data_IF_951695296634
#
_entry.id   IF_951695296634
#
_cell.length_a   1.000
_cell.length_b   1.000
_cell.length_c   1.000
_cell.angle_alpha   90.00
_cell.angle_beta   90.00
_cell.angle_gamma   90.00
#
_symmetry.space_group_name_H-M   'P 1'
#
loop_
_entity.id
_entity.type
_entity.pdbx_description
1 polymer ?
#
# COMPACT_ATOMS: atom_id res chain seq x y z
N UNK A 1 25.52 -41.15 74.82
CA UNK A 1 26.60 -40.26 74.55
C UNK A 1 25.77 -39.71 73.78
N UNK A 2 25.84 -38.18 74.19
CA UNK A 2 25.76 -37.00 73.05
C UNK A 2 24.50 -36.45 72.65
N UNK A 3 23.58 -35.76 72.71
CA UNK A 3 22.96 -34.56 72.47
C UNK A 3 23.49 -34.05 71.16
N UNK A 4 22.24 -33.49 70.35
CA UNK A 4 21.08 -32.35 70.65
C UNK A 4 20.64 -32.04 69.35
N UNK A 5 19.34 -31.56 69.94
CA UNK A 5 18.15 -30.77 69.16
C UNK A 5 17.88 -31.14 67.71
N UNK A 6 16.56 -30.64 66.82
CA UNK A 6 15.62 -29.59 67.87
C UNK A 6 14.96 -29.27 66.15
N UNK A 7 13.49 -29.07 66.91
CA UNK A 7 12.45 -27.73 66.77
C UNK A 7 12.36 -28.10 64.70
N UNK A 8 11.43 -28.45 64.16
CA UNK A 8 9.87 -27.53 64.63
C UNK A 8 9.25 -26.67 63.22
N UNK A 9 8.07 -26.54 63.03
CA UNK A 9 6.83 -26.16 63.22
C UNK A 9 5.92 -26.24 62.27
N UNK A 10 4.39 -26.16 62.45
CA UNK A 10 3.08 -25.70 61.51
C UNK A 10 3.32 -25.65 60.51
N UNK A 11 1.46 -25.97 60.52
CA UNK A 11 0.27 -24.93 60.77
C UNK A 11 -0.77 -25.78 59.94
N UNK A 12 -1.64 -26.26 60.62
CA UNK A 12 -3.24 -25.97 60.88
C UNK A 12 -4.41 -25.78 59.94
N UNK A 13 -5.32 -26.54 59.68
CA UNK A 13 -6.03 -26.67 58.68
C UNK A 13 -7.84 -26.43 59.78
N UNK A 14 -8.01 -25.48 59.30
CA UNK A 14 -9.39 -24.80 59.84
C UNK A 14 -9.75 -23.38 58.93
N UNK A 15 -10.93 -22.80 58.67
CA UNK A 15 -12.11 -23.30 58.22
C UNK A 15 -12.94 -22.28 57.44
N UNK A 16 -14.08 -22.92 57.00
CA UNK A 16 -15.02 -21.76 56.72
C UNK A 16 -14.79 -21.09 55.33
N UNK A 17 -16.24 -21.12 54.89
CA UNK A 17 -17.41 -20.56 54.12
C UNK A 17 -17.40 -19.39 53.72
N UNK A 18 -16.74 -18.42 52.39
CA UNK A 18 -17.70 -17.33 52.17
C UNK A 18 -18.06 -17.43 50.69
N UNK A 19 -19.53 -17.45 50.47
CA UNK A 19 -20.28 -17.42 48.81
C UNK A 19 -19.89 -15.52 48.88
N UNK A 20 -19.15 -15.79 47.86
CA UNK A 20 -19.25 -13.96 47.11
C UNK A 20 -20.35 -14.08 46.33
N UNK A 21 -21.32 -13.67 45.68
CA UNK A 21 -21.39 -12.81 44.84
C UNK A 21 -20.58 -12.26 43.88
N UNK A 22 -19.87 -12.57 42.92
CA UNK A 22 -19.52 -11.77 42.22
C UNK A 22 -20.40 -11.53 41.05
N UNK A 23 -21.10 -10.55 41.23
CA UNK A 23 -21.88 -9.29 40.14
C UNK A 23 -20.56 -9.40 39.81
N UNK A 24 -20.60 -9.83 38.48
CA UNK A 24 -19.70 -9.74 37.18
C UNK A 24 -20.46 -8.07 36.69
N UNK A 25 -20.53 -7.41 37.48
CA UNK A 25 -20.05 -6.32 36.39
C UNK A 25 -19.65 -6.52 35.31
N UNK A 26 -20.30 -6.74 34.27
CA UNK A 26 -19.43 -6.94 33.06
C UNK A 26 -19.40 -5.29 32.32
N UNK A 27 -18.85 -4.69 33.19
CA UNK A 27 -18.31 -3.62 32.52
C UNK A 27 -17.73 -3.42 31.03
N UNK A 28 -18.85 -3.42 29.96
CA UNK A 28 -18.70 -3.16 29.08
C UNK A 28 -17.24 -2.19 29.02
N UNK A 29 -16.52 -2.90 28.84
CA UNK A 29 -14.88 -1.95 28.53
C UNK A 29 -15.44 -1.22 27.07
N UNK A 30 -15.73 -0.22 26.69
CA UNK A 30 -15.64 0.10 25.40
C UNK A 30 -15.24 -0.50 24.60
N UNK A 31 -14.89 -1.18 23.29
CA UNK A 31 -14.23 -1.59 22.28
C UNK A 31 -13.31 -0.24 22.04
N UNK A 32 -11.87 -0.03 22.89
CA UNK A 32 -10.80 0.45 22.52
C UNK A 32 -11.24 1.05 20.87
N UNK A 33 -11.59 2.12 21.00
CA UNK A 33 -11.56 2.84 19.32
C UNK A 33 -10.21 2.93 18.99
N UNK A 34 -10.16 2.71 18.18
CA UNK A 34 -8.33 2.50 17.61
C UNK A 34 -8.26 4.26 17.22
N UNK A 35 -7.22 4.34 17.72
CA UNK A 35 -7.19 5.87 17.86
C UNK A 35 -6.62 6.27 16.73
N UNK A 36 -7.39 7.30 15.86
CA UNK A 36 -7.40 8.42 14.35
C UNK A 36 -5.90 8.77 14.09
N UNK A 37 -5.41 8.08 13.25
CA UNK A 37 -4.11 8.18 12.97
C UNK A 37 -3.91 9.30 12.55
N UNK A 38 -4.94 9.82 11.78
CA UNK A 38 -4.65 11.45 10.81
C UNK A 38 -5.87 12.09 11.52
N UNK A 39 -5.26 13.56 11.67
CA UNK A 39 -6.10 14.08 12.43
C UNK A 39 -5.88 15.85 12.11
N UNK A 40 -7.27 16.46 11.58
CA UNK A 40 -7.25 17.78 11.18
C UNK A 40 -6.49 18.80 12.07
N UNK A 41 -6.81 18.75 13.25
CA UNK A 41 -5.83 19.54 14.46
C UNK A 41 -4.34 19.26 14.39
N UNK A 42 -3.61 18.13 14.05
CA UNK A 42 -3.04 17.91 14.39
C UNK A 42 -2.27 18.31 13.02
N UNK A 43 -2.30 18.86 11.72
CA UNK A 43 -2.11 19.62 10.09
C UNK A 43 -2.45 20.84 10.69
N UNK A 44 -3.13 21.42 11.31
CA UNK A 44 -3.19 22.73 11.34
C UNK A 44 -2.21 23.21 12.70
N UNK A 45 -1.94 22.20 13.88
CA UNK A 45 -0.75 22.91 14.45
C UNK A 45 0.46 22.85 13.67
N UNK A 46 0.61 22.05 12.14
CA UNK A 46 2.09 22.41 12.06
C UNK A 46 1.80 23.40 10.63
N UNK A 47 0.77 24.38 11.25
CA UNK A 47 0.73 25.33 10.42
C UNK A 47 0.11 25.50 8.89
N UNK A 48 -0.33 24.62 8.38
CA UNK A 48 -1.01 24.52 7.30
C UNK A 48 -2.59 25.28 7.61
N UNK A 49 -3.58 25.64 6.32
CA UNK A 49 -4.66 26.48 6.21
C UNK A 49 -5.38 25.61 6.17
N UNK A 50 -6.62 24.87 6.72
CA UNK A 50 -7.68 24.30 6.17
C UNK A 50 -8.37 25.16 4.89
N UNK A 51 -8.82 25.34 3.72
CA UNK A 51 -9.56 25.93 2.71
C UNK A 51 -10.92 24.85 2.49
N UNK A 52 -11.98 25.23 1.96
CA UNK A 52 -12.85 24.44 1.55
C UNK A 52 -12.57 24.77 -0.28
N UNK A 53 -12.67 23.84 -1.34
CA UNK A 53 -12.85 24.23 -2.70
C UNK A 53 -13.74 22.88 -2.76
N UNK A 54 -14.98 23.60 -3.82
CA UNK A 54 -16.04 22.67 -4.14
C UNK A 54 -14.45 21.13 -4.97
N UNK A 55 -15.41 19.82 -5.06
CA UNK A 55 -15.22 18.48 -5.43
C UNK A 55 -15.05 18.79 -7.23
N UNK A 56 -15.44 19.52 -7.85
CA UNK A 56 -15.67 19.03 -9.37
C UNK A 56 -15.33 20.38 -9.85
N UNK A 57 -14.17 21.41 -8.92
CA UNK A 57 -13.48 22.68 -9.49
C UNK A 57 -12.44 22.68 -10.48
N UNK A 58 -12.81 22.94 -11.54
CA UNK A 58 -11.84 22.29 -12.63
C UNK A 58 -10.59 23.90 -12.80
N UNK A 59 -9.99 24.34 -12.00
CA UNK A 59 -9.01 25.12 -11.79
C UNK A 59 -7.91 24.04 -11.30
N UNK A 60 -6.74 24.29 -12.36
CA UNK A 60 -5.79 23.64 -11.47
C UNK A 60 -4.74 24.12 -10.59
N UNK A 61 -5.31 25.62 -9.92
CA UNK A 61 -4.79 26.32 -9.00
C UNK A 61 -4.79 25.84 -8.01
N UNK A 62 -3.52 25.76 -6.76
CA UNK A 62 -3.71 25.71 -5.56
C UNK A 62 -3.09 26.80 -4.66
N UNK A 63 -3.46 27.01 -3.43
CA UNK A 63 -2.76 27.66 -2.63
C UNK A 63 -1.19 27.09 -2.02
N UNK A 64 -0.82 27.70 -1.31
CA UNK A 64 0.40 27.30 -0.37
C UNK A 64 -0.11 26.81 0.76
N UNK A 65 0.52 25.71 1.45
CA UNK A 65 0.38 25.47 2.87
C UNK A 65 -1.17 25.16 3.10
N UNK A 66 -1.73 24.50 2.29
CA UNK A 66 -3.33 24.69 2.21
C UNK A 66 -3.65 22.98 2.74
N UNK A 67 -4.88 22.89 3.42
CA UNK A 67 -5.18 21.70 3.79
C UNK A 67 -6.57 21.44 2.90
N UNK A 68 -6.96 20.64 2.62
CA UNK A 68 -8.26 20.60 1.30
C UNK A 68 -8.73 19.19 1.70
N UNK A 69 -10.10 19.15 2.23
CA UNK A 69 -10.99 17.99 2.19
C UNK A 69 -11.19 17.31 0.74
N UNK A 70 -10.85 16.18 0.27
CA UNK A 70 -10.72 15.64 -1.00
C UNK A 70 -11.82 14.37 -1.08
N UNK A 71 -12.25 14.08 0.09
CA UNK A 71 -13.33 13.02 0.61
C UNK A 71 -14.79 13.38 0.09
N UNK A 72 -15.74 12.57 -1.12
CA UNK A 72 -16.80 13.30 -1.30
C UNK A 72 -17.64 12.38 -0.47
N UNK A 73 -19.29 13.60 -0.40
CA UNK A 73 -19.54 13.37 0.91
C UNK A 73 -19.43 13.22 2.32
N UNK A 74 -19.85 12.24 3.20
CA UNK A 74 -19.29 12.44 4.63
C UNK A 74 -17.54 11.99 4.83
N UNK A 75 -16.55 11.15 3.99
CA UNK A 75 -15.60 11.25 3.67
C UNK A 75 -14.49 11.89 4.13
N UNK A 76 -13.49 11.76 5.29
CA UNK A 76 -12.75 12.82 5.69
C UNK A 76 -11.13 12.54 4.89
N UNK A 77 -10.64 12.81 4.03
CA UNK A 77 -9.37 12.69 2.96
C UNK A 77 -8.75 14.35 3.20
N UNK A 78 -7.80 14.02 3.66
CA UNK A 78 -7.43 15.40 3.94
C UNK A 78 -5.91 15.47 2.79
N UNK A 79 -6.20 16.11 1.76
CA UNK A 79 -4.63 16.98 0.75
C UNK A 79 -3.91 18.27 1.15
N UNK A 80 -2.51 17.50 1.48
CA UNK A 80 -1.85 18.95 1.92
C UNK A 80 -0.63 19.33 1.16
N UNK A 81 -0.73 20.84 0.92
CA UNK A 81 0.50 21.15 -0.53
C UNK A 81 1.37 22.14 0.28
N UNK A 82 2.31 22.00 0.03
CA UNK A 82 3.37 22.77 0.27
C UNK A 82 3.34 24.43 0.35
N UNK A 83 4.73 24.94 0.43
CA UNK A 83 4.82 26.88 0.06
C UNK A 83 4.67 26.86 -1.26
N UNK A 84 4.68 26.08 -2.32
CA UNK A 84 4.98 26.00 -3.67
C UNK A 84 3.47 25.95 -4.47
N UNK A 85 2.34 25.19 -3.91
CA UNK A 85 1.18 24.84 -4.08
C UNK A 85 1.16 23.32 -5.07
N UNK A 86 2.42 22.62 -4.31
CA UNK A 86 2.23 21.16 -5.14
C UNK A 86 2.09 20.23 -3.94
N UNK A 87 1.09 19.16 -4.22
CA UNK A 87 0.39 18.81 -3.56
C UNK A 87 1.21 18.12 -3.04
N UNK A 88 1.35 17.43 -1.88
CA UNK A 88 2.84 16.65 -1.41
C UNK A 88 2.35 15.44 -0.48
N UNK A 89 1.03 15.25 -0.20
CA UNK A 89 0.79 14.26 1.33
C UNK A 89 -0.62 14.19 0.68
N UNK A 90 -1.82 13.37 0.94
CA UNK A 90 -2.99 12.75 0.61
C UNK A 90 -3.23 11.26 2.03
N UNK A 91 -4.18 11.83 2.87
CA UNK A 91 -4.27 11.05 4.13
C UNK A 91 -5.66 11.02 4.27
N UNK A 92 -5.66 9.35 5.00
CA UNK A 92 -7.01 9.19 5.25
C UNK A 92 -7.01 7.75 5.96
N UNK A 93 -7.88 8.15 7.18
CA UNK A 93 -7.98 6.92 8.33
C UNK A 93 -8.70 6.01 7.72
N UNK A 94 -9.43 5.84 6.87
CA UNK A 94 -10.45 4.59 6.34
C UNK A 94 -10.37 5.28 4.50
N UNK A 95 -10.11 4.60 3.88
CA UNK A 95 -10.82 4.54 2.20
C UNK A 95 -12.33 3.78 2.34
N UNK A 96 -13.45 4.29 2.12
CA UNK A 96 -14.43 3.98 1.88
C UNK A 96 -14.75 4.13 0.34
N UNK A 97 -15.44 2.58 -0.39
CA UNK A 97 -15.11 2.96 -1.92
C UNK A 97 -16.78 3.36 -2.08
N UNK A 98 -16.31 4.11 -3.37
CA UNK A 98 -17.84 4.64 -3.99
C UNK A 98 -19.01 3.65 -3.83
N UNK A 99 -20.57 3.89 -4.05
CA UNK A 99 -21.49 3.08 -3.71
C UNK A 99 -22.55 3.47 -5.13
N UNK A 100 -22.17 2.96 -6.18
CA UNK A 100 -22.72 3.50 -7.65
C UNK A 100 -24.07 3.59 -7.25
N UNK A 101 -24.97 2.90 -6.60
CA UNK A 101 -26.36 2.67 -6.32
C UNK A 101 -26.85 3.80 -5.67
N UNK A 102 -26.29 4.48 -4.81
CA UNK A 102 -26.74 5.18 -3.53
C UNK A 102 -26.51 6.59 -3.65
N UNK A 103 -24.63 6.52 -4.29
CA UNK A 103 -24.48 8.14 -4.13
C UNK A 103 -24.67 8.53 -5.77
N UNK A 104 -24.43 10.11 -5.98
CA UNK A 104 -25.16 10.88 -6.82
C UNK A 104 -23.84 10.97 -8.46
N UNK A 105 -23.31 10.04 -8.69
CA UNK A 105 -22.60 9.61 -9.60
C UNK A 105 -23.39 9.63 -10.98
N UNK A 106 -21.86 10.20 -11.85
CA UNK A 106 -22.29 10.18 -13.40
C UNK A 106 -23.06 8.61 -14.07
N UNK A 107 -23.68 8.63 -15.60
CA UNK A 107 -23.71 7.26 -16.54
C UNK A 107 -22.23 6.60 -16.44
N UNK A 108 -21.32 7.00 -15.62
CA UNK A 108 -20.06 6.61 -16.19
C UNK A 108 -19.27 6.15 -14.63
N UNK A 109 -19.81 6.42 -14.14
CA UNK A 109 -19.63 5.76 -12.36
C UNK A 109 -18.45 7.21 -11.57
N UNK A 110 -18.77 8.42 -12.19
CA UNK A 110 -18.00 9.40 -11.61
C UNK A 110 -18.30 10.51 -11.26
N UNK A 111 -18.52 10.85 -9.61
CA UNK A 111 -18.64 12.08 -9.35
C UNK A 111 -18.64 13.17 -9.99
N UNK A 112 -17.42 13.80 -10.92
CA UNK A 112 -17.47 14.60 -11.37
C UNK A 112 -17.05 14.35 -13.17
N UNK A 113 -17.71 15.33 -13.62
CA UNK A 113 -17.55 14.91 -15.61
C UNK A 113 -16.10 14.94 -15.86
N UNK A 114 -15.49 16.19 -15.04
CA UNK A 114 -13.99 16.43 -15.42
C UNK A 114 -13.14 16.57 -14.50
N UNK A 115 -12.06 16.31 -14.71
CA UNK A 115 -11.10 16.94 -13.23
C UNK A 115 -9.88 18.16 -13.99
N UNK A 116 -9.95 18.60 -12.33
CA UNK A 116 -8.99 19.56 -12.42
C UNK A 116 -7.79 19.84 -13.47
N UNK A 117 -7.67 21.39 -14.27
CA UNK A 117 -6.60 21.53 -15.01
C UNK A 117 -5.30 21.50 -14.53
N UNK A 118 -5.01 20.75 -13.35
CA UNK A 118 -3.67 20.89 -12.90
C UNK A 118 -2.36 21.39 -13.85
N UNK A 119 -1.43 22.56 -14.20
CA UNK A 119 -0.16 22.38 -14.86
C UNK A 119 0.43 21.30 -15.09
N UNK A 120 0.96 21.01 -16.25
CA UNK A 120 1.17 19.69 -16.72
C UNK A 120 0.37 18.60 -17.57
N UNK A 121 -0.98 18.68 -17.23
CA UNK A 121 -2.11 18.06 -17.72
C UNK A 121 -2.06 18.57 -18.97
N UNK A 122 -1.71 19.71 -19.84
CA UNK A 122 -1.73 20.05 -21.03
C UNK A 122 -1.14 19.04 -22.14
N UNK A 123 -0.13 18.30 -21.24
CA UNK A 123 0.90 16.84 -22.22
C UNK A 123 -0.27 15.97 -22.50
N UNK A 124 0.05 15.46 -23.68
CA UNK A 124 -0.27 14.20 -24.12
C UNK A 124 -0.07 13.04 -23.23
N UNK A 125 0.81 13.35 -22.80
CA UNK A 125 1.60 11.92 -22.19
C UNK A 125 1.38 11.95 -20.84
N UNK A 126 0.65 13.14 -20.11
CA UNK A 126 0.24 13.08 -18.70
C UNK A 126 -1.50 12.98 -18.50
N UNK A 127 -2.01 12.41 -17.73
CA UNK A 127 -3.18 12.48 -17.69
C UNK A 127 -3.55 13.04 -16.28
N UNK A 128 -4.53 13.39 -16.40
CA UNK A 128 -5.54 14.25 -15.15
C UNK A 128 -5.57 12.82 -13.62
N UNK A 129 -4.22 12.72 -13.71
CA UNK A 129 -4.37 10.99 -12.49
C UNK A 129 -4.85 11.75 -10.67
N UNK A 130 -5.62 10.58 -10.43
CA UNK A 130 -5.86 11.01 -9.17
C UNK A 130 -5.10 10.13 -8.37
N UNK A 131 -5.08 11.15 -7.47
CA UNK A 131 -4.26 10.27 -5.64
C UNK A 131 -5.33 9.43 -5.53
N UNK A 132 -6.55 9.73 -5.09
CA UNK A 132 -7.63 8.64 -4.25
C UNK A 132 -8.57 8.84 -5.54
N UNK A 133 -9.20 8.05 -6.22
CA UNK A 133 -10.11 7.45 -7.58
C UNK A 133 -11.47 7.55 -7.00
N UNK A 134 -12.31 8.23 -7.81
CA UNK A 134 -13.54 8.39 -7.57
C UNK A 134 -14.01 7.17 -7.06
N UNK A 135 -13.82 6.17 -7.49
CA UNK A 135 -14.12 4.92 -7.16
C UNK A 135 -13.66 4.42 -5.66
N UNK A 136 -12.61 4.78 -4.91
CA UNK A 136 -12.40 5.09 -3.38
C UNK A 136 -13.12 6.02 -2.56
N UNK A 137 -13.99 7.06 -3.29
CA UNK A 137 -14.60 8.01 -2.66
C UNK A 137 -13.84 9.56 -2.96
N UNK A 138 -12.45 9.43 -3.78
CA UNK A 138 -12.23 10.79 -3.98
C UNK A 138 -12.97 11.41 -4.71
N UNK A 139 -12.71 13.21 -4.98
CA UNK A 139 -13.06 14.08 -5.74
C UNK A 139 -12.20 14.67 -6.59
N UNK A 140 -12.48 15.81 -7.59
CA UNK A 140 -12.20 15.61 -8.78
C UNK A 140 -11.15 17.22 -9.01
N UNK A 141 -10.99 17.81 -8.17
CA UNK A 141 -10.49 19.27 -8.06
C UNK A 141 -9.00 18.93 -8.00
N UNK A 142 -7.95 20.31 -7.97
CA UNK A 142 -6.80 20.16 -8.16
C UNK A 142 -5.98 19.35 -7.37
N UNK A 143 -6.68 19.35 -5.53
CA UNK A 143 -5.72 18.87 -4.64
C UNK A 143 -6.01 17.36 -4.33
N UNK A 144 -6.62 16.33 -5.38
CA UNK A 144 -6.96 15.22 -5.63
C UNK A 144 -6.26 15.00 -7.01
N UNK A 145 -5.69 15.65 -7.86
CA UNK A 145 -5.51 15.44 -8.90
C UNK A 145 -4.11 15.61 -9.60
N UNK A 146 -3.39 14.87 -10.19
CA UNK A 146 -1.51 15.03 -10.16
C UNK A 146 -1.09 14.88 -11.85
N UNK A 147 -0.73 16.10 -12.35
CA UNK A 147 0.10 15.55 -14.08
C UNK A 147 0.87 13.74 -13.40
N UNK A 148 -0.14 13.00 -14.11
CA UNK A 148 0.81 11.14 -13.86
C UNK A 148 0.69 10.71 -15.23
N UNK A 149 1.29 10.28 -15.77
CA UNK A 149 2.21 9.42 -16.87
C UNK A 149 1.18 8.44 -17.25
N UNK A 150 0.42 8.81 -18.23
CA UNK A 150 -0.71 7.99 -18.75
C UNK A 150 -0.75 6.47 -18.74
N UNK A 151 0.70 5.94 -19.00
CA UNK A 151 0.74 4.38 -18.84
C UNK A 151 0.65 3.91 -17.83
N UNK A 152 1.18 4.44 -16.49
CA UNK A 152 1.43 4.76 -14.99
C UNK A 152 -0.09 4.63 -14.52
N UNK A 153 -0.75 5.48 -14.94
CA UNK A 153 -2.45 5.95 -14.66
C UNK A 153 -3.32 5.06 -14.75
N UNK A 154 -3.46 4.58 -16.14
CA UNK A 154 -4.58 3.73 -16.43
C UNK A 154 -4.30 1.65 -16.65
N UNK A 155 -3.06 1.86 -16.17
CA UNK A 155 -2.11 0.28 -16.52
C UNK A 155 -0.79 -0.06 -15.77
N UNK A 156 -0.41 0.83 -15.32
CA UNK A 156 1.14 0.85 -14.06
C UNK A 156 0.40 0.49 -12.55
N UNK A 157 1.43 0.83 -12.08
CA UNK A 157 1.30 0.78 -10.36
C UNK A 157 0.53 1.81 -9.57
N UNK A 158 -0.19 2.54 -10.26
CA UNK A 158 -1.36 3.22 -10.03
C UNK A 158 -2.54 2.37 -9.98
N UNK A 159 -2.88 1.65 -11.21
CA UNK A 159 -4.22 1.31 -11.15
C UNK A 159 -3.91 0.07 -10.37
N UNK A 160 -2.63 -0.78 -10.63
CA UNK A 160 -2.85 -1.86 -9.80
C UNK A 160 -2.96 -1.56 -7.80
N UNK A 161 -2.42 -0.60 -7.45
CA UNK A 161 -2.76 -0.70 -6.04
C UNK A 161 -4.03 -0.11 -6.03
N UNK A 162 -4.70 0.83 -7.09
CA UNK A 162 -6.34 0.88 -6.80
C UNK A 162 -7.21 -0.41 -6.69
N UNK A 163 -6.71 -1.24 -7.58
CA UNK A 163 -7.76 -2.29 -7.89
C UNK A 163 -7.64 -3.38 -6.52
N UNK A 164 -6.33 -3.36 -5.96
CA UNK A 164 -5.91 -4.15 -4.78
C UNK A 164 -6.93 -3.58 -3.81
N UNK A 165 -6.93 -2.27 -3.26
CA UNK A 165 -7.65 -1.61 -2.44
C UNK A 165 -9.37 -2.06 -2.68
N UNK A 166 -9.55 -1.47 -3.59
CA UNK A 166 -11.20 -2.00 -4.33
C UNK A 166 -11.65 -3.43 -3.97
N UNK A 167 -10.91 -4.71 -4.23
CA UNK A 167 -10.99 -5.98 -4.31
C UNK A 167 -11.24 -6.19 -2.67
N UNK A 168 -10.05 -5.38 -1.90
CA UNK A 168 -10.13 -5.65 -0.67
C UNK A 168 -11.56 -4.79 0.24
N UNK A 169 -12.43 -4.27 -0.87
CA UNK A 169 -13.06 -3.57 0.32
C UNK A 169 -13.12 -2.21 0.71
N UNK A 170 -11.76 -1.54 0.30
CA UNK A 170 -11.10 -0.25 0.92
C UNK A 170 -10.12 -0.77 1.75
N UNK A 171 -9.30 0.00 2.54
CA UNK A 171 -7.62 -0.04 3.17
C UNK A 171 -8.12 1.10 4.44
N UNK A 172 -7.29 0.85 5.50
CA UNK A 172 -6.96 1.93 6.55
C UNK A 172 -5.65 2.57 6.66
N UNK A 173 -5.63 3.35 7.44
CA UNK A 173 -4.19 4.33 7.56
C UNK A 173 -3.87 4.84 6.15
N UNK A 174 -4.39 5.20 5.09
CA UNK A 174 -3.68 5.61 3.73
C UNK A 174 -2.80 6.98 3.78
N UNK A 175 -1.96 6.87 3.04
CA UNK A 175 -1.22 7.68 2.40
C UNK A 175 -0.17 8.02 1.78
N UNK A 176 -0.76 8.98 0.71
CA UNK A 176 0.05 9.00 -0.56
C UNK A 176 1.43 10.02 0.05
N UNK A 177 2.89 9.79 0.13
CA UNK A 177 3.41 11.34 -0.19
C UNK A 177 4.32 11.52 -1.59
N UNK A 178 3.65 12.55 -2.04
CA UNK A 178 3.99 13.31 -3.61
C UNK A 178 5.52 13.86 -3.60
N UNK A 179 6.33 13.58 -4.50
CA UNK A 179 7.88 14.43 -4.74
C UNK A 179 8.35 14.83 -5.79
N UNK A 180 8.40 15.76 -5.94
CA UNK A 180 8.90 16.63 -7.04
C UNK A 180 10.16 16.87 -7.26
N UNK A 181 10.55 17.52 -8.78
CA UNK A 181 11.99 17.55 -9.01
C UNK A 181 12.72 18.81 -8.49
N UNK A 182 11.72 19.88 -8.51
CA UNK A 182 12.00 21.32 -7.95
C UNK A 182 11.24 21.97 -7.45
N UNK A 183 10.55 22.80 -7.13
CA UNK A 183 10.00 23.86 -6.44
C UNK A 183 8.95 24.43 -8.07
N UNK A 184 9.27 24.43 -8.98
CA UNK A 184 8.74 25.29 -10.39
C UNK A 184 7.83 24.70 -10.88
N UNK A 185 7.61 23.25 -10.87
CA UNK A 185 6.55 22.41 -11.68
C UNK A 185 5.64 21.83 -10.28
N UNK A 186 4.52 21.80 -11.55
CA UNK A 186 3.24 20.90 -10.60
C UNK A 186 3.13 19.31 -11.35
N UNK A 187 4.03 19.03 -11.99
CA UNK A 187 4.47 17.81 -12.49
C UNK A 187 5.27 16.76 -11.16
N UNK A 188 4.29 15.49 -10.91
CA UNK A 188 5.22 14.76 -9.40
C UNK A 188 6.64 14.38 -10.17
N UNK A 189 7.72 13.72 -9.70
CA UNK A 189 8.20 12.94 -10.00
C UNK A 189 8.39 11.61 -9.47
N UNK A 190 7.88 11.81 -8.31
CA UNK A 190 7.86 10.41 -7.92
C UNK A 190 6.43 10.28 -6.62
N UNK A 191 5.63 8.82 -6.37
CA UNK A 191 4.88 8.49 -5.67
C UNK A 191 5.38 7.59 -4.74
N UNK A 192 4.90 7.54 -3.15
CA UNK A 192 5.01 6.28 -2.45
C UNK A 192 3.63 6.49 -1.57
N UNK A 193 3.08 5.12 -2.01
CA UNK A 193 1.66 4.96 -1.36
C UNK A 193 1.97 4.25 0.06
N UNK A 194 1.59 4.25 1.00
CA UNK A 194 1.09 3.43 2.07
C UNK A 194 -0.02 3.02 2.63
N UNK A 195 -0.64 2.22 2.73
CA UNK A 195 -1.82 1.55 3.64
C UNK A 195 -2.13 0.23 4.66
N UNK A 196 -3.23 -0.05 5.01
CA UNK A 196 -3.56 -1.36 5.60
C UNK A 196 -4.72 -1.75 4.42
N UNK A 197 -4.09 -3.30 4.84
CA UNK A 197 -5.47 -3.83 4.07
C UNK A 197 -6.03 -5.40 5.19
N UNK A 198 -6.24 -5.43 5.67
CA UNK A 198 -6.77 -6.78 6.49
C UNK A 198 -5.63 -6.70 7.85
N UNK A 199 -5.38 -5.58 7.87
CA UNK A 199 -4.33 -5.36 9.09
C UNK A 199 -2.87 -5.56 8.53
N UNK A 200 -2.45 -5.22 7.59
CA UNK A 200 -0.89 -5.74 7.24
C UNK A 200 -0.63 -4.35 6.38
N UNK A 201 0.62 -4.16 6.37
CA UNK A 201 1.13 -2.41 5.73
C UNK A 201 1.37 -2.61 4.41
N UNK A 202 0.81 -2.47 3.65
CA UNK A 202 1.27 -2.76 2.13
C UNK A 202 2.02 -0.88 2.03
N UNK A 203 3.04 -1.16 0.77
CA UNK A 203 3.74 -0.28 0.68
C UNK A 203 4.16 -0.46 -0.75
N UNK A 204 3.81 1.06 -1.93
CA UNK A 204 4.21 1.19 -2.80
C UNK A 204 4.91 2.14 -3.55
N UNK A 205 6.24 2.15 -4.05
CA UNK A 205 6.60 3.03 -4.57
C UNK A 205 7.08 2.62 -5.66
N UNK A 206 6.73 4.23 -6.66
CA UNK A 206 7.12 4.18 -8.04
C UNK A 206 7.14 5.68 -8.62
N UNK A 207 7.72 6.09 -9.76
CA UNK A 207 8.43 7.23 -10.38
C UNK A 207 7.41 7.54 -11.62
N UNK A 208 7.29 8.78 -11.45
CA UNK A 208 6.02 9.89 -12.65
C UNK A 208 6.70 9.34 -13.68
N UNK A 209 6.61 8.29 -14.26
CA UNK A 209 7.23 7.67 -15.63
C UNK A 209 6.65 6.93 -16.51
N UNK A 210 7.20 6.59 -17.40
CA UNK A 210 5.98 5.28 -18.21
C UNK A 210 6.81 4.12 -17.88
N UNK A 211 5.92 3.02 -17.14
CA UNK A 211 7.06 1.70 -16.84
C UNK A 211 7.03 0.82 -17.98
N UNK A 212 6.78 0.86 -18.90
CA UNK A 212 7.41 0.03 -19.93
C UNK A 212 8.45 0.42 -20.71
N UNK A 213 8.91 1.76 -20.61
CA UNK A 213 10.11 2.16 -20.99
C UNK A 213 11.09 1.89 -19.45
N UNK A 214 10.78 2.16 -18.60
CA UNK A 214 12.01 1.71 -17.41
C UNK A 214 11.95 -0.03 -17.36
N UNK A 215 10.67 -0.92 -17.29
CA UNK A 215 11.09 -1.76 -17.77
C UNK A 215 12.19 -2.67 -19.18
N UNK A 216 12.04 -1.94 -20.05
CA UNK A 216 12.72 -1.86 -21.04
C UNK A 216 14.02 -1.43 -20.99
N UNK A 217 14.43 -0.42 -19.71
CA UNK A 217 15.52 0.16 -19.83
C UNK A 217 16.21 -1.10 -18.87
N UNK A 218 15.77 -0.96 -17.94
CA UNK A 218 16.28 -2.36 -16.98
C UNK A 218 16.53 -3.73 -17.56
N UNK A 219 15.21 -4.42 -18.11
CA UNK A 219 15.60 -5.43 -19.15
C UNK A 219 16.99 -5.36 -20.47
N UNK A 220 17.10 -3.67 -20.41
CA UNK A 220 18.34 -3.47 -21.33
C UNK A 220 19.95 -3.80 -20.71
N UNK A 221 19.83 -3.02 -19.44
CA UNK A 221 21.25 -2.68 -18.51
C UNK A 221 21.03 -4.14 -17.71
N UNK A 222 20.30 -5.17 -17.55
CA UNK A 222 20.07 -6.71 -16.60
C UNK A 222 21.18 -7.37 -17.90
N UNK A 223 21.08 -6.76 -19.18
CA UNK A 223 21.67 -8.42 -20.36
C UNK A 223 23.11 -7.96 -20.29
N UNK A 224 23.71 -7.04 -19.74
CA UNK A 224 25.19 -6.65 -19.66
C UNK A 224 25.96 -7.54 -18.22
N UNK A 225 24.70 -7.93 -17.48
CA UNK A 225 25.06 -8.51 -15.90
C UNK A 225 24.41 -9.57 -16.62
N UNK A 226 23.31 -10.07 -16.67
CA UNK A 226 22.85 -11.10 -17.09
C UNK A 226 23.98 -12.14 -18.08
N UNK A 227 24.59 -11.70 -18.71
CA UNK A 227 25.40 -12.83 -19.74
C UNK A 227 26.60 -13.51 -18.50
N UNK A 228 26.52 -13.24 -17.54
CA UNK A 228 27.29 -13.87 -16.59
C UNK A 228 26.55 -14.88 -15.68
N UNK A 229 25.06 -14.75 -15.45
CA UNK A 229 24.17 -15.47 -14.22
C UNK A 229 22.82 -16.23 -14.73
N UNK A 230 22.33 -15.79 -16.00
CA UNK A 230 21.51 -15.94 -16.73
C UNK A 230 21.60 -17.33 -16.97
N UNK A 231 22.98 -17.93 -17.43
CA UNK A 231 23.00 -19.25 -17.96
C UNK A 231 22.57 -20.62 -16.90
N UNK A 232 22.79 -19.75 -15.35
CA UNK A 232 22.81 -20.87 -14.38
C UNK A 232 21.24 -21.22 -13.95
N UNK A 233 20.13 -20.31 -14.00
CA UNK A 233 19.14 -20.69 -12.82
C UNK A 233 17.86 -19.98 -14.18
N UNK A 234 17.13 -20.80 -14.72
CA UNK A 234 16.49 -20.89 -15.66
C UNK A 234 14.76 -21.28 -14.72
N UNK A 235 14.01 -20.41 -15.58
CA UNK A 235 12.48 -20.86 -15.22
C UNK A 235 11.87 -22.38 -16.40
N UNK A 236 11.77 -23.80 -15.25
CA UNK A 236 11.49 -24.46 -16.35
C UNK A 236 10.35 -24.98 -16.57
N UNK A 237 9.68 -24.45 -15.53
CA UNK A 237 7.86 -24.71 -15.36
C UNK A 237 7.24 -23.41 -14.97
N UNK A 238 5.82 -23.15 -15.35
CA UNK A 238 5.48 -22.07 -15.11
C UNK A 238 4.06 -22.14 -15.45
N UNK A 239 2.83 -22.24 -14.39
CA UNK A 239 1.59 -22.32 -14.49
C UNK A 239 0.89 -21.29 -14.16
N UNK A 240 -0.20 -20.72 -14.93
CA UNK A 240 -0.38 -19.16 -15.08
C UNK A 240 -2.12 -19.58 -14.21
N UNK A 241 -2.40 -20.64 -13.88
CA UNK A 241 -3.85 -20.78 -13.67
C UNK A 241 -3.71 -21.37 -12.01
N UNK A 242 -2.84 -22.21 -11.84
CA UNK A 242 -2.24 -22.52 -11.05
C UNK A 242 -1.26 -21.49 -9.94
N UNK A 243 -0.71 -20.22 -10.93
CA UNK A 243 0.40 -19.42 -9.88
C UNK A 243 1.06 -19.97 -9.45
N UNK A 244 1.78 -20.57 -10.22
CA UNK A 244 3.05 -21.03 -9.63
C UNK A 244 4.56 -20.84 -10.61
N UNK A 245 5.70 -20.88 -10.25
CA UNK A 245 6.94 -21.09 -11.56
C UNK A 245 7.94 -21.71 -10.62
N UNK A 246 8.59 -22.87 -11.35
CA UNK A 246 9.96 -23.42 -11.25
C UNK A 246 10.89 -23.09 -11.77
N UNK A 247 11.95 -22.43 -10.85
CA UNK A 247 13.56 -22.26 -11.13
C UNK A 247 13.84 -23.69 -11.36
N UNK A 248 15.17 -23.46 -11.81
CA UNK A 248 16.03 -24.44 -11.92
C UNK A 248 17.32 -24.43 -11.80
N UNK A 249 18.39 -24.75 -10.85
CA UNK A 249 19.86 -24.05 -11.38
C UNK A 249 20.38 -25.04 -12.44
N UNK A 250 20.54 -25.13 -13.87
CA UNK A 250 21.05 -25.30 -14.87
C UNK A 250 22.59 -25.71 -14.81
N UNK A 251 22.92 -24.55 -14.18
CA UNK A 251 24.79 -24.47 -13.62
C UNK A 251 25.11 -25.14 -12.90
N UNK A 252 26.95 -25.37 -13.20
CA UNK A 252 27.53 -26.81 -12.49
C UNK A 252 27.96 -26.02 -10.48
N UNK A 253 27.51 -24.77 -10.34
CA UNK A 253 28.07 -24.82 -9.08
C UNK A 253 26.59 -24.15 -8.44
N UNK A 254 26.62 -23.81 -6.82
CA UNK A 254 26.10 -23.47 -6.06
C UNK A 254 25.69 -22.14 -5.84
N UNK A 255 24.32 -21.67 -6.51
CA UNK A 255 23.79 -20.48 -6.59
C UNK A 255 23.18 -20.16 -5.94
N UNK A 256 23.68 -18.26 -5.03
CA UNK A 256 22.85 -17.81 -3.63
C UNK A 256 22.13 -16.79 -4.36
N UNK A 257 20.43 -17.37 -4.29
CA UNK A 257 18.99 -16.51 -4.53
C UNK A 257 19.00 -15.25 -3.70
N UNK A 258 19.34 -15.36 -2.05
CA UNK A 258 19.06 -13.87 -1.55
C UNK A 258 19.34 -13.03 -2.15
N UNK A 259 17.83 -11.69 -2.08
CA UNK A 259 17.62 -10.80 -2.87
C UNK A 259 17.26 -10.80 -3.84
N UNK A 260 17.45 -11.59 -4.34
CA UNK A 260 17.10 -11.90 -5.90
C UNK A 260 15.32 -11.63 -6.02
N UNK A 261 14.57 -11.11 -7.02
CA UNK A 261 13.51 -10.84 -6.89
C UNK A 261 12.62 -11.36 -8.21
N UNK A 262 11.95 -12.27 -7.89
CA UNK A 262 11.01 -12.45 -9.05
C UNK A 262 9.90 -11.34 -9.30
N UNK A 263 9.65 -10.96 -10.30
CA UNK A 263 8.39 -10.03 -10.60
C UNK A 263 7.56 -10.59 -12.02
N UNK A 264 6.31 -10.44 -11.24
CA UNK A 264 5.18 -10.74 -12.33
C UNK A 264 5.33 -10.09 -14.11
N UNK A 265 5.61 -10.24 -14.36
CA UNK A 265 5.29 -9.68 -16.04
C UNK A 265 3.69 -9.07 -16.32
N UNK A 266 2.92 -9.54 -15.22
CA UNK A 266 1.23 -9.00 -15.62
C UNK A 266 0.78 -8.44 -14.41
N UNK A 267 1.54 -7.85 -13.09
CA UNK A 267 1.08 -7.35 -12.04
C UNK A 267 2.32 -6.93 -11.44
N UNK A 268 2.06 -6.12 -10.33
CA UNK A 268 3.02 -5.57 -9.78
C UNK A 268 4.04 -6.66 -8.43
N UNK A 269 3.58 -7.53 -8.12
CA UNK A 269 3.66 -9.01 -7.29
C UNK A 269 4.86 -9.27 -7.40
N UNK A 270 6.04 -9.04 -6.18
CA UNK A 270 7.23 -9.46 -6.14
C UNK A 270 7.42 -10.47 -5.09
N UNK A 271 8.55 -11.69 -5.42
CA UNK A 271 8.95 -12.08 -4.81
C UNK A 271 10.52 -12.07 -4.36
N UNK A 272 11.08 -11.50 -2.83
CA UNK A 272 12.17 -11.59 -2.95
C UNK A 272 12.79 -12.79 -1.82
N UNK A 273 13.94 -13.43 -2.76
CA UNK A 273 14.45 -14.96 -1.85
C UNK A 273 15.14 -14.40 -0.70
N UNK A 274 14.52 -14.51 0.89
CA UNK A 274 15.38 -13.69 2.25
C UNK A 274 16.53 -15.08 2.25
N UNK A 275 16.62 -16.01 2.27
CA UNK A 275 17.19 -16.55 2.06
C UNK A 275 17.58 -18.11 1.42
N UNK A 276 18.06 -18.40 0.13
CA UNK A 276 17.73 -19.40 -0.51
C UNK A 276 19.27 -19.56 -1.43
N UNK A 277 19.38 -21.17 -1.31
CA UNK A 277 20.64 -21.38 -2.07
C UNK A 277 20.09 -22.43 -2.76
N UNK A 278 20.68 -22.84 -4.29
CA UNK A 278 20.22 -23.98 -5.32
C UNK A 278 22.05 -24.69 -5.76
N UNK A 279 21.56 -25.84 -5.28
CA UNK A 279 22.99 -26.44 -5.90
C UNK A 279 22.86 -26.70 -7.63
N UNK A 280 23.76 -27.47 -7.91
CA UNK A 280 23.54 -27.81 -9.60
C UNK A 280 22.47 -28.90 -9.80
N UNK A 281 20.84 -28.63 -10.32
CA UNK A 281 19.97 -29.60 -10.74
C UNK A 281 18.58 -29.16 -9.64
N UNK A 282 18.87 -28.54 -9.04
CA UNK A 282 18.04 -27.99 -7.63
C UNK A 282 16.89 -27.35 -8.06
N UNK A 283 15.51 -27.62 -7.49
CA UNK A 283 14.71 -27.05 -8.41
C UNK A 283 13.96 -25.86 -6.96
N UNK A 284 13.61 -25.02 -7.30
CA UNK A 284 12.83 -24.11 -6.46
C UNK A 284 11.47 -23.53 -6.84
N UNK A 285 10.08 -24.13 -6.70
CA UNK A 285 8.78 -23.54 -6.53
C UNK A 285 8.41 -22.08 -5.71
N UNK A 286 7.74 -21.36 -6.76
CA UNK A 286 7.32 -20.11 -5.78
C UNK A 286 5.85 -20.20 -6.97
N UNK A 287 5.23 -19.72 -6.03
CA UNK A 287 3.53 -19.70 -6.15
C UNK A 287 2.70 -19.83 -4.75
N UNK A 288 1.23 -20.11 -5.40
CA UNK A 288 0.35 -19.91 -3.96
C UNK A 288 0.17 -21.26 -3.69
N UNK A 289 0.60 -21.17 -2.30
CA UNK A 289 0.77 -22.53 -1.14
C UNK A 289 -1.22 -22.60 -0.87
N UNK A 290 -2.07 -21.50 -1.06
CA UNK A 290 -2.75 -22.08 -0.84
C UNK A 290 -3.60 -23.07 -1.75
N UNK A 291 -3.44 -22.67 -2.87
CA UNK A 291 -3.94 -23.50 -3.84
C UNK A 291 -2.87 -24.48 -4.40
N UNK A 292 -1.65 -24.73 -3.96
CA UNK A 292 -0.75 -25.71 -4.29
C UNK A 292 0.51 -25.95 -3.29
N UNK A 293 0.00 -27.14 -2.58
CA UNK A 293 0.76 -27.50 -1.47
C UNK A 293 1.96 -28.13 -1.85
N UNK A 294 2.33 -28.19 -3.12
CA UNK A 294 3.99 -28.27 -2.99
C UNK A 294 4.80 -27.18 -3.68
N UNK A 295 4.76 -26.16 -3.49
CA UNK A 295 5.31 -24.97 -3.33
C UNK A 295 5.87 -24.55 -2.00
N UNK A 296 7.29 -24.39 -2.83
CA UNK A 296 8.40 -24.03 -1.26
C UNK A 296 8.38 -23.02 -0.72
N UNK A 297 7.71 -22.17 -1.73
CA UNK A 297 7.60 -20.27 -1.31
C UNK A 297 6.49 -19.77 -2.03
N UNK A 298 5.36 -19.30 -0.57
CA UNK A 298 4.85 -18.73 -0.79
C UNK A 298 4.37 -17.43 -1.73
N UNK A 299 3.30 -17.20 -2.64
CA UNK A 299 4.13 -16.14 -3.54
C UNK A 299 2.71 -15.43 -4.20
N UNK A 300 1.71 -15.23 -3.25
CA UNK A 300 0.70 -14.48 -3.36
C UNK A 300 0.23 -13.77 -2.17
N UNK A 301 0.37 -12.75 -1.59
CA UNK A 301 0.21 -11.62 -1.25
C UNK A 301 -0.24 -10.42 -2.25
N UNK A 302 -1.16 -10.36 -2.55
CA UNK A 302 -2.18 -9.01 -2.96
C UNK A 302 -3.45 -9.30 -2.93
#
# INVERSE_FOLDING_TARGET
MKKTTGLSKKILLMAVVIFSLFLFACTLLPAESAEEKYRLPDFLDQGYQLIEVDGGELSGERKANAIVDVGFGNREYYAMTNEYGQLVRVVANEIVLQDDDREPVTDRGRYYREEAHVPGVESPNLDQGHVIADSMGGVSNAYNITPQNSTLNRHGDQAYMEDVIRKAGGCKNFEAVISYPNNRTMIPSHYRFQYEIRGRLVVDEYPNANPDLINKQNNADSKDEMNKFSSEIQIVDLDKKAEYIVLENTGNEEVNLKGWTIVSVRGDQRFVFESKRLKPGEQVIVGDQNNNSFVDHHWLEG
#
